data_IF_410535584587
#
_entry.id   IF_410535584587
#
_cell.length_a   1.000
_cell.length_b   1.000
_cell.length_c   1.000
_cell.angle_alpha   90.00
_cell.angle_beta   90.00
_cell.angle_gamma   90.00
#
_symmetry.space_group_name_H-M   'P 1'
#
loop_
_entity.id
_entity.type
_entity.pdbx_description
1 polymer ?
#
# COMPACT_ATOMS: atom_id res chain seq x y z
N UNK A 1 39.66 -54.32 -16.49
CA UNK A 1 39.89 -53.07 -17.12
C UNK A 1 38.10 -52.50 -17.54
N UNK A 2 37.94 -51.40 -17.05
CA UNK A 2 37.16 -50.44 -17.05
C UNK A 2 35.45 -50.76 -17.62
N UNK A 3 34.19 -50.87 -16.72
CA UNK A 3 33.18 -50.56 -16.95
C UNK A 3 32.46 -49.01 -17.27
N UNK A 4 32.15 -48.69 -18.24
CA UNK A 4 31.68 -47.44 -18.30
C UNK A 4 30.45 -47.46 -18.66
N UNK A 5 28.95 -47.15 -17.91
CA UNK A 5 27.81 -47.26 -17.46
C UNK A 5 27.40 -46.52 -18.81
N UNK A 6 26.42 -46.30 -19.31
CA UNK A 6 25.00 -45.69 -19.98
C UNK A 6 25.30 -44.14 -19.62
N UNK A 7 24.46 -42.95 -19.82
CA UNK A 7 23.20 -42.32 -20.11
C UNK A 7 23.09 -41.21 -19.96
N UNK A 8 22.85 -39.97 -20.93
CA UNK A 8 22.00 -38.75 -20.45
C UNK A 8 22.52 -37.83 -21.56
N UNK A 9 21.85 -37.88 -22.48
CA UNK A 9 21.69 -36.69 -23.54
C UNK A 9 20.20 -35.88 -23.06
N UNK A 10 19.39 -36.72 -22.24
CA UNK A 10 18.42 -36.06 -22.19
C UNK A 10 18.30 -34.88 -20.90
N UNK A 11 19.17 -34.29 -20.43
CA UNK A 11 19.58 -33.26 -19.48
C UNK A 11 19.28 -31.68 -19.36
N UNK A 12 18.98 -31.45 -21.05
CA UNK A 12 19.50 -29.61 -21.35
C UNK A 12 18.40 -29.03 -21.75
N UNK A 13 17.41 -29.90 -22.35
CA UNK A 13 15.62 -29.39 -22.43
C UNK A 13 14.55 -28.36 -21.71
N UNK A 14 14.95 -29.01 -20.48
CA UNK A 14 13.82 -28.51 -19.90
C UNK A 14 13.56 -26.99 -18.81
N UNK A 15 14.99 -26.23 -19.21
CA UNK A 15 15.21 -24.78 -19.11
C UNK A 15 14.52 -24.01 -19.84
N UNK A 16 13.76 -24.02 -20.76
CA UNK A 16 13.51 -23.31 -22.04
C UNK A 16 11.80 -23.10 -21.82
N UNK A 17 11.18 -23.38 -21.35
CA UNK A 17 9.74 -23.43 -20.66
C UNK A 17 9.41 -22.89 -19.26
N UNK A 18 9.76 -22.13 -18.78
CA UNK A 18 9.33 -21.26 -17.55
C UNK A 18 8.91 -20.04 -18.47
N UNK A 19 7.37 -19.79 -18.84
CA UNK A 19 6.73 -18.55 -19.34
C UNK A 19 7.22 -17.44 -18.52
N UNK A 20 7.41 -16.43 -19.13
CA UNK A 20 7.60 -15.34 -17.87
C UNK A 20 6.42 -15.72 -16.99
N UNK A 21 6.03 -15.41 -15.94
CA UNK A 21 5.18 -14.87 -15.05
C UNK A 21 5.16 -13.72 -15.08
N UNK A 22 4.66 -12.59 -15.98
CA UNK A 22 4.48 -11.17 -15.56
C UNK A 22 3.72 -11.04 -14.73
N UNK A 23 4.14 -10.69 -13.35
CA UNK A 23 3.80 -10.23 -12.44
C UNK A 23 3.10 -8.38 -12.82
N UNK A 24 1.59 -8.52 -12.48
CA UNK A 24 1.84 -7.02 -12.84
C UNK A 24 2.02 -5.96 -12.04
N UNK A 25 3.16 -5.40 -12.67
CA UNK A 25 4.60 -4.42 -12.04
C UNK A 25 3.74 -3.36 -11.56
N UNK A 26 2.66 -2.94 -11.23
CA UNK A 26 1.88 -2.05 -10.24
C UNK A 26 2.45 -1.74 -9.02
N UNK A 27 3.00 -0.87 -9.12
CA UNK A 27 3.89 -0.34 -7.85
C UNK A 27 3.18 1.14 -7.27
N UNK A 28 2.44 0.98 -7.53
CA UNK A 28 1.30 2.35 -7.23
C UNK A 28 -0.37 1.88 -6.41
N UNK A 29 -0.94 2.74 -5.92
CA UNK A 29 -2.23 1.77 -5.22
C UNK A 29 -2.91 2.45 -6.16
N UNK A 30 -4.14 1.35 -6.54
CA UNK A 30 -4.93 0.75 -7.58
C UNK A 30 -5.62 2.44 -7.85
N UNK A 31 -6.05 2.49 -9.19
CA UNK A 31 -6.85 3.73 -9.68
C UNK A 31 -8.47 3.97 -8.84
N UNK A 32 -8.36 5.36 -8.12
CA UNK A 32 -9.31 5.67 -7.32
C UNK A 32 -10.77 5.68 -8.16
N UNK A 33 -11.49 4.89 -7.83
CA UNK A 33 -12.93 4.74 -8.15
C UNK A 33 -14.28 5.34 -7.86
N UNK A 34 -13.60 6.27 -6.71
CA UNK A 34 -14.81 7.29 -6.10
C UNK A 34 -14.44 8.82 -5.70
N UNK A 35 -14.87 9.57 -5.56
CA UNK A 35 -14.33 11.04 -4.89
C UNK A 35 -13.78 11.16 -3.83
N UNK A 36 -14.22 10.40 -2.89
CA UNK A 36 -13.24 9.79 -1.18
C UNK A 36 -11.72 9.67 -1.83
N UNK A 37 -11.64 8.56 -2.51
CA UNK A 37 -10.43 7.25 -2.65
C UNK A 37 -9.38 8.87 -3.62
N UNK A 38 -10.22 9.14 -4.53
CA UNK A 38 -8.96 10.09 -5.30
C UNK A 38 -8.65 11.17 -4.69
N UNK A 39 -9.19 11.66 -3.49
CA UNK A 39 -8.58 12.64 -2.23
C UNK A 39 -7.97 11.76 -1.74
N UNK A 40 -7.77 10.74 -1.11
CA UNK A 40 -6.77 9.89 -0.35
C UNK A 40 -5.76 9.56 -1.53
N UNK A 41 -6.23 9.77 -2.57
CA UNK A 41 -4.90 9.18 -3.28
C UNK A 41 -4.03 10.23 -3.98
N UNK A 42 -4.50 11.14 -3.95
CA UNK A 42 -3.89 12.66 -4.06
C UNK A 42 -3.13 13.17 -2.93
N UNK A 43 -3.20 12.45 -1.72
CA UNK A 43 -3.08 12.56 -0.47
C UNK A 43 -1.69 11.87 -0.23
N UNK A 44 -1.88 10.48 -0.37
CA UNK A 44 -0.52 9.73 -0.57
C UNK A 44 0.41 10.07 -1.64
N UNK A 45 0.12 10.19 -2.86
CA UNK A 45 1.16 11.08 -3.78
C UNK A 45 1.94 12.20 -3.31
N UNK A 46 1.05 13.39 -2.58
CA UNK A 46 1.82 14.16 -1.86
C UNK A 46 2.80 13.97 -1.03
N UNK A 47 2.13 12.66 -0.01
CA UNK A 47 3.32 12.56 1.30
C UNK A 47 3.99 11.71 0.68
N UNK A 48 4.40 10.84 -0.40
CA UNK A 48 5.24 9.75 -0.93
C UNK A 48 6.23 10.80 -1.94
N UNK A 49 5.70 12.19 -2.41
CA UNK A 49 6.86 12.86 -2.78
C UNK A 49 7.69 13.84 -2.40
N UNK A 50 6.83 14.19 -0.66
CA UNK A 50 7.36 15.22 0.27
C UNK A 50 8.70 14.02 0.52
N UNK A 51 8.25 12.71 1.10
CA UNK A 51 9.50 11.67 1.67
C UNK A 51 10.18 11.47 0.50
N UNK A 52 10.24 11.09 -0.55
CA UNK A 52 11.13 11.12 -1.49
C UNK A 52 12.06 12.37 -1.82
N UNK A 53 11.80 13.52 -1.53
CA UNK A 53 12.36 14.76 -1.36
C UNK A 53 13.46 14.36 -0.46
N UNK A 54 13.04 14.41 0.69
CA UNK A 54 13.50 14.51 2.25
C UNK A 54 14.61 12.98 1.91
N UNK A 55 14.28 12.30 1.46
CA UNK A 55 14.74 10.50 1.13
C UNK A 55 16.47 10.93 0.25
N UNK A 56 16.33 11.86 -0.59
CA UNK A 56 16.59 11.82 -1.72
C UNK A 56 17.96 13.28 -0.68
N UNK A 57 17.35 13.84 -0.29
CA UNK A 57 18.39 15.50 0.63
C UNK A 57 19.12 14.68 1.51
N UNK A 58 18.64 13.61 2.31
CA UNK A 58 19.44 13.20 2.95
C UNK A 58 20.54 12.38 3.00
N UNK A 59 19.77 11.32 1.79
CA UNK A 59 21.25 10.50 1.48
C UNK A 59 21.70 11.19 0.26
N UNK A 60 21.38 12.49 -0.11
CA UNK A 60 22.68 13.49 -0.49
C UNK A 60 23.93 14.12 0.32
N UNK A 61 23.26 14.59 1.83
CA UNK A 61 24.11 14.73 2.86
C UNK A 61 25.06 13.53 3.31
N UNK A 62 24.76 11.92 3.52
CA UNK A 62 24.91 11.42 3.97
C UNK A 62 26.62 10.97 3.19
N UNK A 63 26.24 10.93 1.78
CA UNK A 63 27.34 10.98 0.36
C UNK A 63 28.57 11.80 0.82
N UNK A 64 27.94 12.80 0.83
CA UNK A 64 28.54 14.33 0.95
C UNK A 64 29.67 13.73 1.78
N UNK A 65 29.06 13.68 2.98
CA UNK A 65 30.06 13.77 4.48
C UNK A 65 30.72 12.87 4.75
N UNK A 66 30.44 11.44 3.86
CA UNK A 66 31.28 10.46 4.00
C UNK A 66 32.23 10.64 2.10
N UNK A 67 32.27 11.23 1.67
CA UNK A 67 33.10 11.57 0.24
C UNK A 67 34.08 12.87 1.23
N UNK A 68 33.65 13.87 1.80
CA UNK A 68 34.05 14.86 2.56
C UNK A 68 34.96 14.65 3.61
N UNK A 69 34.19 13.86 4.38
CA UNK A 69 35.04 14.05 5.63
C UNK A 69 36.17 12.72 6.20
N UNK A 70 36.13 11.72 4.63
CA UNK A 70 36.93 10.39 4.94
C UNK A 70 38.54 10.33 5.49
N UNK A 71 38.75 9.82 6.49
CA UNK A 71 39.86 9.56 7.08
C UNK A 71 41.38 9.76 5.77
N UNK A 72 40.88 9.13 4.94
CA UNK A 72 41.69 8.96 4.07
C UNK A 72 42.85 10.02 3.17
N UNK A 73 41.32 11.08 3.18
CA UNK A 73 41.64 12.40 2.98
C UNK A 73 42.23 12.70 3.61
N UNK A 74 42.63 12.65 5.05
CA UNK A 74 43.68 13.31 5.74
C UNK A 74 42.67 14.27 6.93
N UNK A 75 41.36 14.05 6.70
CA UNK A 75 40.59 14.85 7.82
C UNK A 75 40.32 14.23 8.75
N UNK A 76 40.56 15.18 9.90
CA UNK A 76 40.80 15.18 11.36
C UNK A 76 39.15 15.63 12.18
N UNK A 77 38.60 13.88 13.25
CA UNK A 77 37.64 14.49 13.31
C UNK A 77 37.49 15.03 14.77
N UNK A 78 36.16 16.05 14.30
CA UNK A 78 36.38 17.07 15.26
C UNK A 78 35.49 16.46 16.89
N UNK A 79 36.25 16.55 17.66
CA UNK A 79 35.81 16.12 19.31
C UNK A 79 34.84 17.27 19.92
N UNK A 80 34.41 17.93 19.95
CA UNK A 80 34.02 18.87 20.52
C UNK A 80 32.77 19.34 19.85
N UNK A 81 32.32 18.45 18.93
CA UNK A 81 30.91 18.82 17.80
C UNK A 81 29.68 18.48 18.58
N UNK A 82 29.68 18.22 20.25
CA UNK A 82 28.79 18.16 20.84
C UNK A 82 28.09 19.36 21.86
N UNK A 83 29.62 20.15 22.17
CA UNK A 83 29.86 21.34 23.05
C UNK A 83 29.70 22.75 22.24
N UNK A 84 29.53 22.54 20.81
CA UNK A 84 29.52 23.53 19.62
C UNK A 84 28.11 23.91 19.67
N UNK A 85 27.49 25.10 19.43
CA UNK A 85 26.38 25.41 19.27
C UNK A 85 25.46 24.58 18.12
N UNK A 86 26.63 24.30 16.59
CA UNK A 86 26.11 23.40 15.84
C UNK A 86 25.31 22.16 16.59
N UNK A 87 26.24 21.61 16.88
CA UNK A 87 26.06 20.10 17.44
C UNK A 87 25.05 19.92 18.57
N UNK A 88 24.60 21.25 19.59
CA UNK A 88 23.30 21.45 20.37
C UNK A 88 22.15 21.20 19.39
N UNK A 89 22.22 22.80 18.66
CA UNK A 89 20.72 22.78 17.67
C UNK A 89 20.32 22.17 16.83
N UNK A 90 21.44 21.85 16.10
CA UNK A 90 21.05 20.85 14.11
C UNK A 90 20.08 19.83 14.48
N UNK A 91 19.95 18.98 15.62
CA UNK A 91 19.10 17.75 15.85
C UNK A 91 18.20 18.00 16.57
N UNK A 92 17.75 19.34 16.52
CA UNK A 92 16.41 20.25 17.16
C UNK A 92 16.14 21.00 16.06
N UNK A 93 16.69 21.77 15.49
CA UNK A 93 16.09 22.28 14.07
C UNK A 93 15.48 21.17 13.10
N UNK A 94 16.06 20.09 12.80
CA UNK A 94 16.20 19.58 11.67
C UNK A 94 14.56 18.84 11.88
N UNK A 95 13.60 18.40 13.08
CA UNK A 95 12.64 17.82 13.40
C UNK A 95 11.80 19.07 13.33
N UNK A 96 12.40 19.89 14.23
CA UNK A 96 11.02 20.88 13.91
C UNK A 96 10.50 21.86 12.58
N UNK A 97 11.93 21.92 11.61
CA UNK A 97 11.86 22.35 10.01
C UNK A 97 10.89 21.34 9.00
N UNK A 98 10.98 19.51 9.61
CA UNK A 98 9.91 18.07 9.32
C UNK A 98 8.86 18.97 9.53
N UNK A 99 8.78 18.87 10.64
CA UNK A 99 7.25 19.45 11.81
C UNK A 99 6.31 20.42 10.70
N UNK A 100 6.69 21.49 10.62
CA UNK A 100 6.90 22.40 9.57
C UNK A 100 5.73 22.37 8.53
N UNK A 101 7.09 21.13 7.70
CA UNK A 101 6.34 20.47 6.70
C UNK A 101 5.30 19.83 6.77
N UNK A 102 4.87 19.27 7.72
CA UNK A 102 3.70 18.15 8.04
C UNK A 102 2.84 18.44 8.45
N UNK A 103 2.68 19.73 9.09
CA UNK A 103 1.67 20.55 9.38
C UNK A 103 0.74 20.94 8.05
N UNK A 104 1.76 21.59 6.47
CA UNK A 104 0.89 21.69 5.89
C UNK A 104 0.17 20.63 5.23
N UNK A 105 0.89 19.45 5.27
CA UNK A 105 0.27 17.87 4.88
C UNK A 105 -1.24 17.60 5.74
N UNK A 106 -0.72 18.09 7.26
CA UNK A 106 -2.04 17.42 8.75
C UNK A 106 -3.24 18.61 7.76
N UNK A 107 -2.81 20.11 7.13
CA UNK A 107 -4.38 20.67 7.06
C UNK A 107 -5.14 19.87 5.52
N UNK A 108 -4.31 19.74 4.54
CA UNK A 108 -5.17 18.91 3.73
C UNK A 108 -5.45 17.34 4.03
N UNK A 109 -5.03 16.83 5.02
CA UNK A 109 -5.47 15.27 5.55
C UNK A 109 -6.63 15.50 6.60
N UNK A 110 -6.94 17.10 7.20
CA UNK A 110 -7.72 17.06 7.84
C UNK A 110 -9.11 17.25 6.98
N UNK A 111 -9.01 17.97 5.78
CA UNK A 111 -9.88 18.09 4.55
C UNK A 111 -10.39 16.77 3.89
N UNK A 112 -9.63 15.96 3.84
CA UNK A 112 -10.20 14.60 2.70
C UNK A 112 -10.64 13.62 3.95
N UNK A 113 -10.27 13.53 5.63
CA UNK A 113 -11.29 13.14 6.83
C UNK A 113 -12.50 13.48 6.72
N UNK A 114 -12.70 14.94 6.63
CA UNK A 114 -14.20 15.60 7.26
C UNK A 114 -15.24 14.58 5.42
N UNK A 115 -14.41 14.53 4.48
CA UNK A 115 -15.03 13.67 3.23
C UNK A 115 -15.04 12.47 3.86
N UNK A 116 -14.57 11.55 4.50
CA UNK A 116 -14.34 10.44 5.10
C UNK A 116 -15.91 10.28 6.13
N UNK A 117 -15.74 11.05 6.93
CA UNK A 117 -16.74 11.09 7.85
C UNK A 117 -18.16 12.08 7.64
N UNK A 118 -18.52 12.29 6.08
CA UNK A 118 -19.64 13.05 5.73
C UNK A 118 -20.58 12.31 5.97
N UNK A 119 -21.63 12.36 6.79
CA UNK A 119 -22.74 11.88 7.50
C UNK A 119 -23.65 11.97 6.32
N UNK A 120 -24.01 12.63 5.10
CA UNK A 120 -24.84 13.04 4.32
C UNK A 120 -25.93 11.73 4.35
N UNK A 121 -27.13 11.83 3.96
CA UNK A 121 -28.04 10.72 3.67
C UNK A 121 -27.86 9.86 2.15
N UNK A 122 -27.63 8.45 2.60
CA UNK A 122 -26.94 7.77 0.80
C UNK A 122 -28.23 7.72 0.69
N UNK A 123 -28.31 7.08 -0.66
CA UNK A 123 -29.33 7.02 -1.73
C UNK A 123 -29.38 4.99 -1.63
N UNK A 124 -28.46 4.68 -1.11
CA UNK A 124 -28.54 3.52 -1.24
C UNK A 124 -27.46 2.97 0.04
N UNK A 125 -28.28 2.01 1.51
CA UNK A 125 -27.40 1.26 2.35
C UNK A 125 -27.13 -0.04 2.40
N UNK A 126 -25.98 -0.72 2.09
CA UNK A 126 -25.71 -2.08 2.27
C UNK A 126 -25.30 -2.29 3.73
N UNK A 127 -25.44 -3.44 4.08
CA UNK A 127 -25.20 -3.86 5.62
C UNK A 127 -24.37 -5.39 5.60
N UNK A 128 -23.36 -5.30 5.62
CA UNK A 128 -22.15 -5.95 5.40
C UNK A 128 -22.12 -6.42 6.99
N UNK A 129 -22.55 -8.06 6.67
CA UNK A 129 -22.33 -8.96 7.58
C UNK A 129 -21.08 -10.20 7.67
N UNK A 130 -19.91 -10.06 8.44
CA UNK A 130 -18.97 -11.15 8.30
C UNK A 130 -19.11 -12.12 9.15
N UNK A 131 -19.24 -13.54 8.67
CA UNK A 131 -19.07 -14.73 9.12
C UNK A 131 -18.23 -15.38 8.69
N UNK A 132 -17.98 -16.61 9.59
CA UNK A 132 -16.48 -17.26 9.45
C UNK A 132 -16.45 -17.98 8.02
N UNK A 133 -15.54 -17.21 7.23
CA UNK A 133 -15.28 -17.41 5.92
C UNK A 133 -16.05 -16.94 4.90
N UNK A 134 -17.22 -16.29 5.45
CA UNK A 134 -18.23 -15.43 3.80
C UNK A 134 -18.95 -14.27 4.31
N UNK A 135 -19.31 -13.79 3.64
CA UNK A 135 -19.68 -12.13 3.44
C UNK A 135 -21.53 -12.53 3.22
N UNK A 136 -22.59 -11.67 4.23
CA UNK A 136 -23.43 -11.53 4.12
C UNK A 136 -23.75 -9.92 3.35
N UNK A 137 -24.51 -9.81 2.51
CA UNK A 137 -25.16 -8.68 2.15
C UNK A 137 -26.13 -8.27 2.08
N UNK A 138 -26.96 -7.66 3.39
CA UNK A 138 -28.09 -7.19 3.06
C UNK A 138 -28.71 -5.63 2.22
N UNK A 139 -29.31 -5.78 1.35
CA UNK A 139 -29.38 -4.47 0.43
C UNK A 139 -30.75 -3.96 2.03
N UNK A 140 -30.89 -2.51 2.32
CA UNK A 140 -31.66 -2.47 3.14
C UNK A 140 -32.86 -2.02 2.77
N UNK A 141 -32.97 -0.94 1.43
CA UNK A 141 -34.04 -0.67 0.74
C UNK A 141 -34.92 -1.65 -0.20
N UNK A 142 -34.09 -2.58 -0.20
CA UNK A 142 -34.97 -3.41 -0.98
C UNK A 142 -34.54 -5.19 -0.17
N UNK A 143 -36.09 -6.06 -0.02
CA UNK A 143 -35.78 -7.05 0.57
C UNK A 143 -34.91 -7.77 0.45
N UNK A 144 -33.70 -7.80 -0.15
CA UNK A 144 -32.73 -8.68 -1.04
C UNK A 144 -31.41 -8.82 0.01
N UNK A 145 -31.29 -10.02 0.08
CA UNK A 145 -30.05 -10.61 1.12
C UNK A 145 -29.07 -11.47 0.03
N UNK A 146 -27.92 -11.62 0.17
CA UNK A 146 -26.66 -12.00 -0.64
C UNK A 146 -26.03 -12.64 0.08
N UNK A 147 -25.99 -14.32 0.46
CA UNK A 147 -24.40 -14.34 0.75
C UNK A 147 -23.58 -15.12 -0.08
N UNK A 148 -22.19 -14.48 -0.11
CA UNK A 148 -20.90 -14.19 -1.03
C UNK A 148 -19.76 -15.33 -0.53
N UNK A 149 -19.33 -16.57 -0.80
CA UNK A 149 -18.70 -17.06 -0.34
C UNK A 149 -17.31 -17.03 -2.05
N UNK A 150 -16.26 -17.21 -1.16
CA UNK A 150 -15.19 -17.49 -1.92
C UNK A 150 -15.33 -18.80 -3.32
N UNK A 151 -15.41 -18.02 -4.72
CA UNK A 151 -15.45 -18.90 -5.81
C UNK A 151 -14.55 -20.17 -5.78
N UNK A 152 -14.85 -21.25 -5.68
CA UNK A 152 -13.62 -22.70 -5.78
C UNK A 152 -13.45 -22.95 -6.85
N UNK A 153 -14.29 -23.54 -7.76
CA UNK A 153 -13.94 -24.00 -8.92
C UNK A 153 -13.40 -23.27 -9.99
N UNK A 154 -12.83 -21.66 -9.67
CA UNK A 154 -12.12 -21.00 -10.71
C UNK A 154 -10.57 -21.84 -10.81
N UNK A 155 -9.81 -22.10 -11.60
CA UNK A 155 -8.56 -22.31 -12.15
C UNK A 155 -7.84 -21.64 -11.57
N UNK A 156 -6.23 -22.03 -10.88
CA UNK A 156 -5.13 -21.73 -10.67
C UNK A 156 -4.53 -20.51 -10.82
N UNK A 157 -4.91 -20.60 -12.49
CA UNK A 157 -4.05 -19.80 -13.37
C UNK A 157 -5.11 -18.78 -14.20
N UNK A 158 -6.18 -18.44 -13.25
CA UNK A 158 -6.81 -17.38 -14.12
C UNK A 158 -6.22 -16.12 -12.69
N UNK A 159 -6.53 -15.40 -13.20
CA UNK A 159 -6.13 -13.73 -12.39
C UNK A 159 -7.11 -13.52 -11.11
N UNK A 160 -8.16 -14.23 -11.24
CA UNK A 160 -9.26 -14.01 -10.34
C UNK A 160 -9.37 -15.39 -9.48
N UNK A 161 -8.13 -16.24 -9.57
CA UNK A 161 -7.94 -16.96 -8.40
C UNK A 161 -7.69 -16.45 -6.72
N UNK A 162 -8.72 -16.89 -6.52
CA UNK A 162 -8.88 -16.19 -4.26
C UNK A 162 -9.44 -14.86 -4.70
N UNK A 163 -10.28 -14.48 -5.19
CA UNK A 163 -10.38 -13.08 -5.76
C UNK A 163 -12.25 -13.12 -5.90
N UNK A 164 -12.57 -14.10 -6.60
CA UNK A 164 -14.01 -14.12 -7.50
C UNK A 164 -14.45 -14.70 -6.13
N UNK A 165 -15.72 -14.60 -6.37
CA UNK A 165 -16.92 -15.43 -5.49
C UNK A 165 -18.49 -15.39 -6.31
N UNK A 166 -19.06 -16.55 -5.48
CA UNK A 166 -19.87 -17.00 -6.20
C UNK A 166 -21.22 -16.40 -6.52
N UNK A 167 -21.55 -15.49 -5.66
CA UNK A 167 -22.56 -14.08 -5.77
C UNK A 167 -21.94 -12.74 -5.46
N UNK A 168 -21.94 -12.24 -6.83
CA UNK A 168 -21.29 -10.96 -7.16
C UNK A 168 -22.88 -9.53 -5.94
N UNK A 169 -21.79 -8.73 -5.34
CA UNK A 169 -22.45 -7.48 -5.23
C UNK A 169 -22.77 -6.87 -5.79
N UNK A 170 -23.93 -5.98 -6.54
CA UNK A 170 -24.08 -5.49 -7.47
C UNK A 170 -24.49 -4.26 -6.83
N UNK A 171 -23.34 -2.55 -7.24
CA UNK A 171 -24.54 -1.16 -6.81
C UNK A 171 -24.25 -0.39 -8.34
N UNK A 172 -25.21 0.61 -8.16
CA UNK A 172 -25.18 1.14 -8.97
C UNK A 172 -24.33 2.72 -8.98
N UNK A 173 -23.99 2.50 -10.50
CA UNK A 173 -23.26 4.08 -10.32
C UNK A 173 -23.64 5.53 -10.39
N UNK A 174 -22.18 6.08 -10.34
CA UNK A 174 -22.82 7.74 -9.35
C UNK A 174 -23.63 7.30 -8.53
N UNK A 175 -24.07 6.84 -7.32
CA UNK A 175 -25.07 6.90 -6.45
C UNK A 175 -24.01 6.80 -5.40
N UNK A 176 -24.43 7.73 -4.16
CA UNK A 176 -24.12 7.35 -2.33
C UNK A 176 -24.39 6.54 -1.77
N UNK A 177 -23.73 5.94 -1.22
CA UNK A 177 -23.53 4.42 -0.88
C UNK A 177 -23.24 4.14 0.32
N UNK A 178 -23.94 4.06 1.21
CA UNK A 178 -23.52 3.50 2.96
C UNK A 178 -23.11 2.41 3.17
N UNK A 179 -22.25 2.01 3.79
CA UNK A 179 -22.05 0.81 4.14
C UNK A 179 -22.08 0.32 5.61
N UNK A 180 -22.75 -0.39 6.32
CA UNK A 180 -22.93 -0.58 7.19
C UNK A 180 -22.46 -1.76 7.96
N UNK A 181 -21.09 -2.01 8.92
CA UNK A 181 -19.86 -3.57 8.54
C UNK A 181 -20.42 -4.14 10.11
N UNK A 182 -20.66 -5.02 10.36
CA UNK A 182 -20.98 -5.92 11.68
C UNK A 182 -20.49 -7.11 11.33
N UNK A 183 -20.27 -8.11 12.36
CA UNK A 183 -19.99 -9.44 11.94
C UNK A 183 -20.51 -10.11 13.55
N UNK A 184 -21.09 -12.02 12.89
CA UNK A 184 -21.51 -12.60 13.63
C UNK A 184 -20.99 -13.60 14.53
N UNK A 185 -19.73 -13.25 14.45
CA UNK A 185 -18.67 -14.36 15.30
C UNK A 185 -17.39 -13.28 15.73
N UNK A 186 -16.22 -13.38 14.53
CA UNK A 186 -15.18 -12.82 14.75
C UNK A 186 -15.08 -11.31 14.22
N UNK A 187 -14.04 -10.83 14.54
CA UNK A 187 -13.37 -9.85 13.63
C UNK A 187 -13.11 -9.85 12.19
N UNK A 188 -13.95 -9.40 11.73
CA UNK A 188 -13.37 -9.46 10.14
C UNK A 188 -12.68 -7.39 9.47
N UNK A 189 -12.30 -7.66 8.59
CA UNK A 189 -12.16 -6.08 7.88
C UNK A 189 -12.24 -6.40 6.21
#
# INVERSE_FOLDING_TARGET
MSIRTKGGILGSAIFTITGDAFADWTLNLPEPVSPVTREIFNLHMLTATVALVIMVIVTAVIIYSLWKFRKSAGYEADQNFHTGWFGIWSWVLVPVVVLGIDLSIAGKATKVFSLVEDTTPPELTLKVTGSQWKWTYDYMEDDIQIVSNLDRDIAESEDTYLRDVDNKVILPVDTRIRFLHTATDVLHA
#
